data_IF_933427543050
#
_entry.id   IF_933427543050
#
_cell.length_a   1.000
_cell.length_b   1.000
_cell.length_c   1.000
_cell.angle_alpha   90.00
_cell.angle_beta   90.00
_cell.angle_gamma   90.00
#
_symmetry.space_group_name_H-M   'P 1'
#
loop_
_entity.id
_entity.type
_entity.pdbx_description
1 polymer ?
#
# COMPACT_ATOMS: atom_id res chain seq x y z
N UNK A 1 -45.88 -47.57 69.09
CA UNK A 1 -45.33 -46.00 69.30
C UNK A 1 -44.30 -45.87 68.16
N UNK A 2 -43.95 -45.88 66.80
CA UNK A 2 -42.75 -45.67 65.96
C UNK A 2 -42.84 -44.44 65.60
N UNK A 3 -41.54 -43.43 66.05
CA UNK A 3 -41.20 -42.33 65.32
C UNK A 3 -40.73 -42.32 63.57
N UNK A 4 -41.25 -41.77 62.80
CA UNK A 4 -40.62 -41.45 61.66
C UNK A 4 -40.34 -40.18 61.50
N UNK A 5 -38.64 -40.21 61.26
CA UNK A 5 -37.79 -39.21 61.34
C UNK A 5 -37.55 -38.92 60.03
N UNK A 6 -38.31 -37.77 59.55
CA UNK A 6 -37.84 -37.15 57.67
C UNK A 6 -36.40 -36.78 57.65
N UNK A 7 -36.01 -36.98 57.16
CA UNK A 7 -34.58 -36.28 56.14
C UNK A 7 -34.87 -35.25 55.04
N UNK A 8 -34.59 -34.26 55.41
CA UNK A 8 -34.55 -33.80 54.24
C UNK A 8 -33.25 -33.48 53.16
N UNK A 9 -33.30 -34.22 52.34
CA UNK A 9 -31.65 -33.54 50.99
C UNK A 9 -31.71 -32.19 50.69
N UNK A 10 -31.23 -31.80 50.83
CA UNK A 10 -30.89 -30.40 50.21
C UNK A 10 -29.93 -30.36 49.05
N UNK A 11 -30.36 -30.93 47.96
CA UNK A 11 -29.62 -30.95 46.18
C UNK A 11 -28.87 -29.59 46.26
N UNK A 12 -27.65 -29.12 46.98
CA UNK A 12 -26.39 -28.60 45.59
C UNK A 12 -26.69 -28.55 44.85
N UNK A 13 -27.39 -27.82 43.48
CA UNK A 13 -26.90 -27.41 42.53
C UNK A 13 -25.54 -27.01 41.73
N UNK A 14 -24.62 -27.50 41.93
CA UNK A 14 -23.88 -26.89 41.38
C UNK A 14 -23.56 -26.28 39.93
N UNK A 15 -23.67 -25.22 39.56
CA UNK A 15 -23.21 -24.46 38.54
C UNK A 15 -22.17 -24.45 37.86
N UNK A 16 -22.15 -25.26 36.76
CA UNK A 16 -20.68 -25.63 36.11
C UNK A 16 -20.75 -24.18 35.22
N UNK A 17 -19.60 -23.17 35.65
CA UNK A 17 -19.64 -22.03 35.08
C UNK A 17 -18.24 -22.45 34.30
N UNK A 18 -18.88 -22.60 32.53
CA UNK A 18 -18.03 -22.51 31.56
C UNK A 18 -17.01 -21.68 31.11
N UNK A 19 -16.13 -21.29 31.80
CA UNK A 19 -14.79 -20.28 31.39
C UNK A 19 -14.64 -20.61 29.83
N UNK A 20 -15.07 -20.44 28.85
CA UNK A 20 -14.61 -20.18 27.70
C UNK A 20 -13.43 -19.40 27.56
N UNK A 21 -12.34 -20.62 27.79
CA UNK A 21 -11.07 -19.95 26.93
C UNK A 21 -10.85 -19.78 25.28
N UNK A 22 -11.21 -18.17 25.62
CA UNK A 22 -10.85 -16.97 24.44
C UNK A 22 -9.73 -17.90 23.64
N UNK A 23 -10.19 -18.94 22.40
CA UNK A 23 -9.01 -19.14 21.98
C UNK A 23 -8.30 -18.30 21.24
N UNK A 24 -7.02 -17.58 21.65
CA UNK A 24 -6.17 -16.49 20.94
C UNK A 24 -6.20 -16.91 18.91
N UNK A 25 -6.93 -16.08 18.18
CA UNK A 25 -6.28 -16.42 16.71
C UNK A 25 -5.63 -15.37 16.29
N UNK A 26 -4.58 -16.31 15.67
CA UNK A 26 -3.25 -15.93 14.71
C UNK A 26 -3.88 -15.79 12.74
N UNK A 27 -3.46 -14.64 12.94
CA UNK A 27 -3.91 -14.08 11.02
C UNK A 27 -2.59 -13.99 10.80
N UNK A 28 -2.49 -14.69 9.88
CA UNK A 28 -1.51 -14.08 8.72
C UNK A 28 -1.46 -13.23 8.20
N UNK A 29 -1.26 -12.50 8.07
CA UNK A 29 -1.37 -10.62 7.14
C UNK A 29 -0.18 -10.42 6.48
N UNK A 30 -1.01 -10.79 4.76
CA UNK A 30 0.17 -9.95 4.05
C UNK A 30 0.35 -8.53 3.51
N UNK A 31 1.27 -7.81 3.32
CA UNK A 31 1.14 -6.51 3.30
C UNK A 31 2.51 -5.82 2.69
N UNK A 32 2.36 -4.61 1.67
CA UNK A 32 3.03 -3.72 1.68
C UNK A 32 3.63 -2.48 2.23
N UNK A 33 2.64 -2.37 3.20
CA UNK A 33 2.90 -1.30 3.72
C UNK A 33 4.39 -0.78 4.28
N UNK A 34 4.91 0.26 4.79
CA UNK A 34 6.21 0.28 5.06
C UNK A 34 6.73 -0.29 6.35
N UNK A 35 7.60 -1.11 6.46
CA UNK A 35 8.25 -1.68 7.35
C UNK A 35 8.70 -1.52 9.04
N UNK A 36 8.84 -0.35 9.12
CA UNK A 36 8.48 0.56 10.05
C UNK A 36 7.16 1.26 11.03
N UNK A 37 6.39 0.94 10.04
CA UNK A 37 4.63 1.36 10.85
C UNK A 37 4.28 0.34 11.11
N UNK A 38 4.69 -1.25 11.00
CA UNK A 38 3.95 -2.32 10.64
C UNK A 38 3.63 -2.69 12.83
N UNK A 39 4.88 -2.18 13.36
CA UNK A 39 4.86 -2.10 14.68
C UNK A 39 3.70 -1.31 15.19
N UNK A 40 3.68 -0.19 14.52
CA UNK A 40 2.79 0.46 15.64
C UNK A 40 1.38 0.36 15.10
N UNK A 41 1.21 -0.43 14.11
CA UNK A 41 -0.33 -0.48 13.69
C UNK A 41 -0.71 -1.64 14.53
N UNK A 42 0.62 -3.11 14.55
CA UNK A 42 -0.06 -4.07 15.31
C UNK A 42 -0.49 -3.67 16.75
N UNK A 43 0.73 -3.06 17.47
CA UNK A 43 0.46 -2.63 18.86
C UNK A 43 -1.04 -1.70 19.30
N UNK A 44 -1.55 -1.11 18.42
CA UNK A 44 -2.53 -0.29 18.27
C UNK A 44 -3.95 -1.15 18.12
N UNK A 45 -4.18 -2.10 17.24
CA UNK A 45 -4.86 -2.79 16.87
C UNK A 45 -4.93 -4.36 18.02
N UNK A 46 -3.70 -4.60 18.63
CA UNK A 46 -3.62 -5.49 19.90
C UNK A 46 -4.20 -5.42 21.25
N UNK A 47 -3.97 -3.53 21.50
CA UNK A 47 -4.62 -3.17 22.44
C UNK A 47 -6.34 -2.73 22.87
N UNK A 48 -7.10 -2.79 21.29
CA UNK A 48 -8.39 -3.26 21.80
C UNK A 48 -8.79 -4.39 21.39
N UNK A 49 -8.03 -5.54 20.73
CA UNK A 49 -8.06 -6.59 20.30
C UNK A 49 -7.09 -8.01 21.10
N UNK A 50 -6.72 -7.83 22.03
CA UNK A 50 -5.86 -8.64 22.81
C UNK A 50 -5.55 -10.31 22.26
N UNK A 51 -7.14 -10.89 21.65
CA UNK A 51 -6.69 -12.42 21.41
C UNK A 51 -6.62 -12.52 20.03
N UNK A 52 -6.35 -11.67 19.37
CA UNK A 52 -5.94 -11.67 17.95
C UNK A 52 -4.63 -11.13 17.94
N UNK A 53 -3.54 -12.05 17.65
CA UNK A 53 -1.79 -12.13 16.65
C UNK A 53 -2.05 -12.09 15.35
N UNK A 54 -1.41 -10.82 15.12
CA UNK A 54 -1.13 -10.69 13.81
C UNK A 54 0.32 -11.46 13.46
N UNK A 55 0.46 -12.06 12.49
CA UNK A 55 2.14 -12.70 11.60
C UNK A 55 1.99 -12.14 10.32
N UNK A 56 2.70 -10.95 10.46
CA UNK A 56 2.91 -10.33 9.06
C UNK A 56 3.79 -10.98 8.17
N UNK A 57 3.60 -10.77 6.44
CA UNK A 57 4.65 -11.26 5.77
C UNK A 57 4.38 -9.47 4.94
N UNK A 58 5.76 -9.60 5.01
CA UNK A 58 6.11 -7.90 4.24
C UNK A 58 6.72 -8.27 3.00
N UNK A 59 6.05 -7.48 1.96
CA UNK A 59 7.53 -7.40 0.40
C UNK A 59 6.93 -6.45 -0.28
N UNK A 60 7.41 -5.50 -0.88
CA UNK A 60 6.90 -4.70 -2.16
C UNK A 60 5.56 -5.38 -2.73
N UNK A 61 4.66 -4.47 -3.13
CA UNK A 61 3.50 -4.44 -3.56
C UNK A 61 3.19 -5.88 -4.62
N UNK A 62 4.50 -6.07 -5.89
CA UNK A 62 4.39 -6.61 -6.87
C UNK A 62 4.53 -7.96 -6.56
N UNK A 63 5.85 -8.28 -5.64
CA UNK A 63 6.28 -9.09 -5.21
C UNK A 63 5.12 -10.32 -4.31
N UNK A 64 4.06 -9.71 -3.13
CA UNK A 64 3.55 -9.94 -2.44
C UNK A 64 2.27 -10.49 -3.17
N UNK A 65 1.65 -9.30 -4.65
CA UNK A 65 0.62 -9.68 -5.33
C UNK A 65 0.78 -11.30 -6.20
N UNK A 66 1.86 -10.97 -6.78
CA UNK A 66 2.99 -12.20 -6.97
C UNK A 66 2.97 -13.81 -6.27
N UNK A 67 2.80 -13.69 -5.33
CA UNK A 67 2.79 -14.66 -4.10
C UNK A 67 1.60 -15.23 -3.46
N UNK A 68 0.61 -13.86 -3.49
CA UNK A 68 -0.77 -14.64 -3.25
C UNK A 68 -1.15 -14.97 -4.51
N UNK A 69 -1.07 -14.72 -6.12
CA UNK A 69 -1.31 -15.52 -7.22
C UNK A 69 -0.59 -16.95 -7.15
N UNK A 70 0.33 -17.21 -6.76
CA UNK A 70 0.63 -18.19 -6.55
C UNK A 70 -0.24 -19.24 -5.91
N UNK A 71 -0.35 -18.82 -4.77
CA UNK A 71 -0.87 -19.60 -3.58
C UNK A 71 -2.39 -19.57 -3.86
N UNK A 72 -2.94 -18.48 -5.19
CA UNK A 72 -4.03 -19.23 -5.69
C UNK A 72 -5.06 -20.37 -4.94
N UNK A 73 -4.74 -21.82 -5.21
CA UNK A 73 -5.40 -22.85 -4.80
C UNK A 73 -4.93 -23.29 -3.45
N UNK A 74 -4.02 -22.62 -3.02
CA UNK A 74 -3.66 -22.84 -1.42
C UNK A 74 -3.29 -21.81 -0.75
N UNK A 75 -4.37 -20.68 -0.28
CA UNK A 75 -3.84 -19.37 0.11
C UNK A 75 -3.39 -19.55 1.77
N UNK A 76 -2.25 -18.97 2.08
CA UNK A 76 -1.64 -18.79 3.30
C UNK A 76 -2.15 -17.71 3.84
N UNK A 77 -2.74 -16.60 3.58
CA UNK A 77 -2.93 -15.36 4.19
C UNK A 77 -4.44 -15.16 4.49
N UNK A 78 -4.77 -15.06 5.37
CA UNK A 78 -5.65 -14.85 5.84
C UNK A 78 -6.36 -13.30 6.22
N UNK A 79 -5.48 -12.29 6.09
CA UNK A 79 -6.19 -10.80 5.28
C UNK A 79 -5.10 -9.82 4.59
N UNK A 80 -5.25 -9.18 3.91
CA UNK A 80 -4.46 -8.51 2.87
C UNK A 80 -4.76 -7.05 3.81
N UNK A 81 -3.51 -6.55 3.74
CA UNK A 81 -3.67 -5.46 4.96
C UNK A 81 -2.89 -4.38 4.45
N UNK A 82 -3.22 -3.32 3.50
CA UNK A 82 -2.31 -2.25 2.42
C UNK A 82 -1.54 -2.82 2.05
N UNK A 83 -2.21 -3.26 0.69
CA UNK A 83 -1.85 -3.61 -0.56
C UNK A 83 -2.17 -2.94 -1.66
N UNK A 84 -1.71 -2.52 -2.54
CA UNK A 84 -2.20 -1.76 -3.78
C UNK A 84 -3.45 -2.16 -4.01
N UNK A 85 -4.65 -0.99 -4.33
CA UNK A 85 -5.87 -1.40 -4.55
C UNK A 85 -6.12 -1.88 -6.07
N UNK A 86 -5.13 -1.75 -7.21
CA UNK A 86 -5.19 -2.16 -8.09
C UNK A 86 -4.74 -3.54 -8.49
N UNK A 87 -4.10 -4.18 -7.83
CA UNK A 87 -3.54 -5.57 -7.03
C UNK A 87 -4.72 -6.49 -6.57
N UNK A 88 -5.53 -5.81 -5.37
CA UNK A 88 -7.10 -6.20 -4.94
C UNK A 88 -7.79 -6.30 -5.91
N UNK A 89 -8.10 -5.35 -6.98
CA UNK A 89 -8.85 -5.55 -8.42
C UNK A 89 -8.23 -6.79 -8.96
N UNK A 90 -7.21 -6.73 -9.43
CA UNK A 90 -6.79 -8.03 -10.05
C UNK A 90 -7.37 -9.52 -8.99
N UNK A 91 -6.98 -9.45 -7.80
CA UNK A 91 -7.52 -10.61 -7.14
C UNK A 91 -8.52 -10.77 -6.59
N UNK A 92 -9.48 -10.07 -6.57
CA UNK A 92 -11.08 -9.91 -6.98
C UNK A 92 -11.40 -10.67 -8.04
N UNK A 93 -10.65 -10.40 -9.28
CA UNK A 93 -11.00 -10.70 -10.58
C UNK A 93 -10.89 -12.89 -10.77
N UNK A 94 -9.81 -12.31 -9.89
CA UNK A 94 -8.86 -13.93 -9.96
C UNK A 94 -10.06 -14.47 -8.87
N UNK A 95 -10.84 -14.05 -8.07
CA UNK A 95 -11.94 -14.83 -7.24
C UNK A 95 -11.16 -15.15 -6.11
N UNK A 96 -10.38 -14.59 -5.53
CA UNK A 96 -8.85 -15.30 -4.52
C UNK A 96 -9.62 -14.05 -3.12
N UNK A 97 -10.86 -12.97 -3.50
CA UNK A 97 -11.69 -11.91 -1.94
C UNK A 97 -12.42 -12.34 -1.82
N UNK A 98 -12.87 -12.33 -0.17
CA UNK A 98 -14.00 -12.44 0.65
C UNK A 98 -14.69 -11.85 0.53
N UNK A 99 -15.69 -11.39 -0.30
CA UNK A 99 -16.89 -10.10 -0.04
C UNK A 99 -17.40 -9.75 1.07
N UNK A 100 -17.04 -8.81 1.68
CA UNK A 100 -17.34 -8.21 3.31
C UNK A 100 -17.42 -6.60 3.67
N UNK A 101 -18.39 -6.39 3.83
CA UNK A 101 -18.58 -5.04 3.99
C UNK A 101 -18.47 -4.84 5.72
N UNK A 102 -17.55 -4.33 6.17
CA UNK A 102 -16.72 -3.79 7.24
C UNK A 102 -17.76 -2.99 7.96
N UNK A 103 -17.72 -2.84 9.49
CA UNK A 103 -19.06 -2.02 10.11
C UNK A 103 -18.57 -0.60 9.91
N UNK A 104 -18.77 0.58 10.17
CA UNK A 104 -18.81 1.87 9.47
C UNK A 104 -18.14 2.29 7.94
N UNK A 105 -18.25 1.45 6.79
CA UNK A 105 -17.93 1.33 5.35
C UNK A 105 -18.65 2.66 5.47
N UNK A 106 -19.76 2.88 5.73
CA UNK A 106 -20.64 3.85 4.97
C UNK A 106 -19.98 5.60 5.17
N UNK A 107 -18.79 5.25 6.48
CA UNK A 107 -18.65 6.98 6.87
C UNK A 107 -17.28 6.88 5.32
N UNK A 108 -17.05 5.78 4.76
CA UNK A 108 -15.43 6.52 3.75
C UNK A 108 -15.89 6.95 3.03
N UNK A 109 -15.13 7.88 2.27
CA UNK A 109 -15.20 8.54 0.96
C UNK A 109 -15.21 7.29 -0.27
N UNK A 110 -16.39 6.92 -0.88
CA UNK A 110 -16.99 6.02 -1.86
C UNK A 110 -16.11 5.65 -2.72
N UNK A 111 -14.94 6.37 -3.27
CA UNK A 111 -13.78 6.28 -4.30
C UNK A 111 -12.90 5.18 -3.47
N UNK A 112 -13.05 5.12 -1.91
CA UNK A 112 -12.23 4.06 -1.52
C UNK A 112 -12.91 2.81 -0.73
N UNK A 113 -14.22 2.51 -1.91
CA UNK A 113 -14.64 1.66 -1.42
C UNK A 113 -14.86 0.74 -2.74
N UNK A 114 -14.84 -0.47 -2.53
CA UNK A 114 -15.11 -1.16 -3.72
C UNK A 114 -16.44 -1.08 -4.20
N UNK A 115 -16.73 -1.48 -5.76
CA UNK A 115 -17.88 -1.01 -6.27
C UNK A 115 -19.01 -2.20 -5.94
N UNK A 116 -18.63 -3.08 -5.81
CA UNK A 116 -19.60 -4.39 -5.62
C UNK A 116 -20.21 -4.60 -4.13
N UNK A 117 -21.40 -5.43 -3.90
CA UNK A 117 -21.71 -5.17 -2.70
C UNK A 117 -21.74 -6.50 -2.62
N UNK A 118 -21.98 -7.30 -1.16
CA UNK A 118 -20.74 -6.31 -0.23
C UNK A 118 -19.54 -6.04 -0.88
N UNK A 119 -18.95 -5.32 -0.75
CA UNK A 119 -17.45 -5.02 -0.88
C UNK A 119 -16.18 -6.13 -1.11
N UNK A 120 -15.64 -6.07 -1.96
CA UNK A 120 -14.72 -7.19 -1.56
C UNK A 120 -12.89 -6.53 -0.90
N UNK A 121 -12.66 -5.26 -1.09
CA UNK A 121 -11.62 -4.93 -0.31
C UNK A 121 -12.41 -3.16 -0.43
N UNK A 122 -11.56 -2.40 0.72
CA UNK A 122 -11.70 -1.30 1.38
C UNK A 122 -10.73 -0.71 1.06
N UNK A 123 -10.26 0.68 1.23
CA UNK A 123 -8.80 1.61 0.99
C UNK A 123 -9.11 1.71 2.39
N UNK A 124 -7.48 2.37 2.71
CA UNK A 124 -7.57 2.92 4.06
C UNK A 124 -6.58 4.43 3.78
N UNK A 125 -5.85 4.59 3.02
CA UNK A 125 -4.94 6.24 2.64
C UNK A 125 -4.98 5.89 1.35
N UNK A 126 -4.36 6.79 0.38
CA UNK A 126 -3.59 6.78 -0.64
C UNK A 126 -2.04 7.39 -0.85
N UNK A 127 -1.32 6.89 -1.67
CA UNK A 127 -0.18 7.28 -1.76
C UNK A 127 -0.02 8.40 -3.27
N UNK A 128 0.86 8.88 -3.55
CA UNK A 128 1.48 9.84 -4.80
C UNK A 128 2.73 10.25 -5.39
N UNK A 129 2.26 9.45 -6.34
CA UNK A 129 4.17 9.79 -7.35
C UNK A 129 4.68 11.19 -7.15
N UNK A 130 5.79 10.99 -6.81
CA UNK A 130 6.81 12.20 -6.84
C UNK A 130 8.00 12.01 -7.26
N UNK A 131 8.89 13.09 -7.72
CA UNK A 131 10.47 12.62 -7.88
C UNK A 131 10.86 13.59 -6.51
N UNK A 132 11.76 12.58 -5.87
CA UNK A 132 12.73 13.42 -4.62
C UNK A 132 14.15 13.68 -5.00
N UNK A 133 14.37 14.83 -5.32
CA UNK A 133 15.54 15.81 -5.93
C UNK A 133 16.75 16.22 -5.05
N UNK A 134 17.69 15.88 -5.02
CA UNK A 134 18.93 16.25 -4.30
C UNK A 134 19.19 17.53 -4.61
N UNK A 135 19.26 18.56 -3.68
CA UNK A 135 19.34 19.45 -3.96
C UNK A 135 21.47 20.05 -4.32
N UNK A 136 21.77 18.88 -2.80
CA UNK A 136 23.47 19.62 -2.91
C UNK A 136 24.05 18.58 -4.53
N UNK A 137 23.54 17.66 -4.22
CA UNK A 137 24.49 16.44 -5.25
C UNK A 137 23.92 17.52 -6.79
N UNK A 138 22.86 17.96 -6.96
CA UNK A 138 22.46 18.65 -8.03
C UNK A 138 23.08 20.12 -8.75
N UNK A 139 23.33 20.87 -6.94
CA UNK A 139 24.22 21.83 -7.48
C UNK A 139 25.87 21.93 -7.88
N UNK A 140 26.48 20.06 -7.04
CA UNK A 140 28.01 19.92 -7.32
C UNK A 140 27.76 19.21 -9.21
N UNK A 141 26.47 18.90 -9.51
CA UNK A 141 26.88 18.46 -10.67
C UNK A 141 26.06 19.54 -11.89
N UNK A 142 25.95 20.60 -11.58
CA UNK A 142 25.04 22.07 -12.45
C UNK A 142 23.73 20.92 -13.17
N UNK A 143 23.33 19.98 -12.60
CA UNK A 143 21.75 19.55 -13.06
C UNK A 143 20.52 20.58 -12.18
N UNK A 144 19.59 20.67 -13.31
CA UNK A 144 18.59 21.77 -13.12
C UNK A 144 17.22 20.94 -12.13
N UNK A 145 17.01 21.50 -11.36
CA UNK A 145 15.89 20.95 -10.67
C UNK A 145 14.45 20.75 -11.98
N UNK A 146 13.63 19.68 -12.25
CA UNK A 146 13.08 19.14 -13.03
C UNK A 146 11.43 19.65 -12.73
N UNK A 147 10.84 20.32 -13.56
CA UNK A 147 9.46 20.64 -13.45
C UNK A 147 8.22 20.02 -14.07
N UNK A 148 8.73 19.08 -15.04
CA UNK A 148 7.82 17.98 -15.44
C UNK A 148 8.29 16.71 -15.70
N UNK A 149 7.57 15.37 -15.80
CA UNK A 149 8.15 14.08 -15.92
C UNK A 149 8.89 14.25 -17.45
N UNK A 150 8.68 14.53 -18.05
CA UNK A 150 9.31 15.04 -19.52
C UNK A 150 11.01 15.73 -19.31
N UNK A 151 11.31 16.39 -18.64
CA UNK A 151 12.70 17.01 -17.77
C UNK A 151 13.12 15.56 -17.66
N UNK A 152 13.00 14.90 -17.12
CA UNK A 152 14.09 13.12 -16.78
C UNK A 152 14.57 12.91 -18.30
N UNK A 153 14.20 13.21 -19.40
CA UNK A 153 14.41 12.61 -20.76
C UNK A 153 15.66 13.87 -20.95
N UNK A 154 15.64 14.53 -20.21
CA UNK A 154 16.88 15.35 -21.15
C UNK A 154 18.09 14.70 -20.73
N UNK A 155 19.32 15.08 -21.70
CA UNK A 155 20.52 15.05 -21.72
C UNK A 155 21.71 15.16 -20.11
N UNK A 156 21.01 16.27 -19.39
CA UNK A 156 21.96 16.17 -17.86
C UNK A 156 21.55 15.58 -16.82
N UNK A 157 20.10 14.79 -17.27
CA UNK A 157 19.71 13.81 -16.31
C UNK A 157 20.73 12.44 -16.44
N UNK A 158 21.39 11.91 -17.59
CA UNK A 158 21.65 10.50 -18.06
C UNK A 158 22.76 10.43 -16.74
N UNK A 159 22.26 8.75 -16.41
CA UNK A 159 22.76 7.96 -15.02
C UNK A 159 22.48 8.61 -13.56
N UNK A 160 21.49 9.97 -13.53
CA UNK A 160 21.50 10.63 -12.30
C UNK A 160 19.63 9.93 -12.07
N UNK A 161 19.27 9.12 -12.22
CA UNK A 161 17.91 9.33 -12.48
C UNK A 161 17.25 7.11 -12.01
N UNK A 162 16.90 7.06 -10.64
CA UNK A 162 16.81 6.00 -10.18
C UNK A 162 15.00 6.00 -9.77
N UNK A 163 14.90 4.88 -10.19
CA UNK A 163 13.14 4.77 -10.44
C UNK A 163 12.76 3.33 -9.94
N UNK A 164 11.64 2.83 -9.16
CA UNK A 164 11.31 1.59 -8.80
C UNK A 164 11.60 0.93 -10.24
N UNK A 165 11.60 -0.46 -10.17
CA UNK A 165 10.72 -1.87 -10.88
C UNK A 165 9.12 -1.89 -11.11
N UNK A 166 8.21 -1.90 -11.78
CA UNK A 166 7.09 -2.08 -11.61
C UNK A 166 6.67 -3.59 -11.16
N UNK A 167 7.77 -4.71 -11.86
CA UNK A 167 7.35 -5.88 -11.26
C UNK A 167 7.19 -6.23 -10.15
N UNK A 168 8.06 -5.38 -9.69
CA UNK A 168 8.02 -5.86 -7.96
C UNK A 168 7.36 -4.84 -7.09
N UNK A 169 7.52 -3.47 -7.55
CA UNK A 169 7.45 -2.50 -6.60
C UNK A 169 5.65 -2.15 -7.85
N UNK A 170 4.96 -1.56 -6.21
CA UNK A 170 3.50 -0.91 -6.52
C UNK A 170 3.59 0.24 -7.15
N UNK A 171 4.95 1.20 -6.88
CA UNK A 171 5.45 2.51 -6.61
C UNK A 171 5.59 2.66 -8.61
N UNK A 172 6.45 1.42 -8.99
CA UNK A 172 6.87 1.30 -10.30
C UNK A 172 5.73 1.09 -11.24
N UNK A 173 4.99 0.18 -10.90
CA UNK A 173 3.37 0.08 -11.42
C UNK A 173 2.50 1.17 -11.30
N UNK A 174 2.53 2.20 -10.49
CA UNK A 174 2.16 3.49 -10.77
C UNK A 174 2.11 4.37 -11.46
N UNK A 175 3.49 4.55 -11.75
CA UNK A 175 4.31 5.56 -12.43
C UNK A 175 4.14 4.85 -13.74
N UNK A 176 4.27 3.47 -13.87
CA UNK A 176 4.28 3.33 -15.61
C UNK A 176 2.71 3.23 -15.74
N UNK A 177 2.04 3.05 -15.10
CA UNK A 177 0.39 2.81 -15.93
C UNK A 177 -0.36 4.26 -15.38
N UNK A 178 0.17 5.18 -14.93
CA UNK A 178 -0.30 6.51 -15.25
C UNK A 178 0.56 7.25 -16.26
N UNK A 179 1.66 7.23 -16.76
CA UNK A 179 2.66 7.46 -17.63
C UNK A 179 1.27 6.86 -19.02
N UNK A 180 1.28 5.71 -19.40
CA UNK A 180 -0.01 5.56 -20.09
C UNK A 180 -1.15 6.43 -20.13
N UNK A 181 -1.35 6.25 -19.17
CA UNK A 181 -2.94 7.53 -18.97
C UNK A 181 -2.94 8.63 -19.11
N UNK A 182 -1.70 9.56 -19.09
CA UNK A 182 -1.51 10.62 -19.10
C UNK A 182 -1.04 10.76 -20.51
N UNK A 183 -0.24 10.31 -20.94
CA UNK A 183 0.34 10.38 -22.41
C UNK A 183 -0.16 9.84 -23.70
N UNK A 184 -0.92 8.43 -23.19
CA UNK A 184 -1.45 7.92 -24.33
C UNK A 184 -0.04 6.42 -24.26
N UNK A 185 -1.18 5.29 -25.11
CA UNK A 185 0.17 4.35 -24.92
C UNK A 185 1.21 4.26 -25.64
N UNK A 186 0.83 4.81 -27.07
CA UNK A 186 2.08 5.61 -27.71
C UNK A 186 3.40 5.74 -27.24
N UNK A 187 3.05 7.18 -26.71
CA UNK A 187 3.65 8.05 -26.47
C UNK A 187 4.32 7.86 -25.04
N UNK A 188 3.48 7.08 -24.07
CA UNK A 188 3.55 6.74 -22.70
C UNK A 188 4.92 5.95 -22.99
N UNK A 189 5.04 4.95 -23.69
CA UNK A 189 6.14 3.77 -24.29
C UNK A 189 7.37 4.94 -24.95
N UNK A 190 6.87 5.89 -25.59
CA UNK A 190 8.06 6.62 -26.39
C UNK A 190 8.97 7.47 -25.20
N UNK A 191 8.26 8.09 -24.13
CA UNK A 191 8.81 8.90 -23.34
C UNK A 191 9.65 7.95 -22.58
N UNK A 192 9.16 7.18 -22.08
CA UNK A 192 9.73 5.57 -21.30
C UNK A 192 11.03 4.83 -21.65
N UNK A 193 10.82 4.88 -23.50
CA UNK A 193 12.62 4.57 -23.67
C UNK A 193 13.36 5.43 -23.79
N UNK A 194 12.70 6.87 -23.82
CA UNK A 194 13.56 8.32 -23.73
C UNK A 194 14.08 8.17 -21.88
N UNK A 195 13.19 7.89 -21.25
CA UNK A 195 13.37 7.98 -19.89
C UNK A 195 14.94 7.09 -19.47
N UNK A 196 14.54 5.58 -19.58
CA UNK A 196 15.60 4.64 -19.86
C UNK A 196 17.09 4.98 -20.08
N UNK A 197 16.87 5.67 -21.17
CA UNK A 197 18.65 6.20 -21.25
C UNK A 197 19.34 7.08 -20.34
N UNK A 198 18.15 7.80 -19.40
CA UNK A 198 18.61 8.48 -18.30
C UNK A 198 18.89 7.52 -16.98
N UNK A 199 17.84 6.61 -16.97
CA UNK A 199 18.01 5.67 -15.89
C UNK A 199 19.39 5.42 -15.30
N UNK A 200 19.63 5.24 -14.12
CA UNK A 200 20.90 4.52 -13.36
C UNK A 200 20.54 3.35 -13.22
N UNK A 201 19.84 2.98 -12.33
CA UNK A 201 18.75 1.55 -12.05
C UNK A 201 17.39 1.81 -11.96
N UNK A 202 16.95 0.38 -11.68
CA UNK A 202 15.33 -0.02 -11.19
C UNK A 202 15.54 -0.98 -9.98
N UNK A 203 15.40 -0.36 -9.24
CA UNK A 203 14.81 -0.92 -7.84
C UNK A 203 13.74 -1.95 -7.34
N UNK A 204 13.82 -2.22 -6.35
CA UNK A 204 13.01 -3.29 -5.88
C UNK A 204 11.71 -3.09 -5.12
N UNK A 205 12.33 -1.71 -4.48
CA UNK A 205 11.78 -1.05 -3.65
C UNK A 205 10.65 0.16 -3.87
N UNK A 206 9.56 0.71 -4.10
CA UNK A 206 9.17 1.66 -4.03
C UNK A 206 9.88 3.30 -3.38
N UNK A 207 10.67 2.69 -2.08
CA UNK A 207 10.75 3.99 -1.20
C UNK A 207 12.20 3.89 -1.73
N UNK A 208 13.07 3.02 -2.06
CA UNK A 208 14.84 3.49 -1.87
C UNK A 208 14.88 4.14 -3.09
N UNK A 209 14.53 4.92 -4.27
CA UNK A 209 14.79 5.99 -5.12
C UNK A 209 15.11 7.26 -4.32
N UNK A 210 13.73 7.22 -3.20
CA UNK A 210 13.73 8.51 -2.52
C UNK A 210 15.05 8.58 -1.39
N UNK A 211 14.62 7.43 -0.37
CA UNK A 211 16.39 7.03 0.02
C UNK A 211 17.81 7.76 -0.27
N UNK A 212 17.61 7.12 -1.53
CA UNK A 212 19.02 6.89 -2.17
C UNK A 212 19.24 8.85 -2.87
N UNK A 213 18.01 9.34 -3.11
CA UNK A 213 18.16 10.91 -3.38
C UNK A 213 18.38 11.64 -2.16
N UNK A 214 17.89 10.86 -0.53
CA UNK A 214 18.26 11.44 0.50
C UNK A 214 19.25 11.70 1.04
N UNK A 215 20.25 10.16 0.84
CA UNK A 215 21.41 9.74 1.38
C UNK A 215 22.79 10.59 -0.22
N UNK A 216 22.38 11.24 -1.22
CA UNK A 216 23.12 11.65 -2.05
C UNK A 216 23.70 10.63 -2.62
N UNK A 217 23.07 9.24 -3.22
CA UNK A 217 23.56 8.34 -3.86
C UNK A 217 23.05 8.51 -5.24
N UNK A 218 22.20 9.27 -5.57
CA UNK A 218 21.53 9.67 -6.81
C UNK A 218 20.82 11.11 -6.85
N UNK A 219 20.74 11.99 -8.11
CA UNK A 219 20.25 13.35 -7.88
C UNK A 219 18.84 13.36 -7.79
N UNK A 220 18.31 12.12 -8.51
CA UNK A 220 17.06 12.28 -8.80
C UNK A 220 16.62 10.78 -8.92
N UNK A 221 15.49 10.90 -7.61
CA UNK A 221 14.46 9.41 -7.18
C UNK A 221 12.82 9.48 -7.14
N UNK A 222 12.88 8.85 -8.77
CA UNK A 222 11.38 8.27 -8.74
C UNK A 222 10.42 7.64 -7.52
N UNK A 223 9.84 8.29 -6.80
CA UNK A 223 9.06 7.39 -5.92
C UNK A 223 7.67 7.93 -5.27
N UNK A 224 7.60 8.48 -4.24
CA UNK A 224 6.40 8.70 -3.36
C UNK A 224 6.63 10.00 -2.72
N UNK A 225 5.10 10.87 -2.28
CA UNK A 225 5.59 12.36 -1.34
C UNK A 225 5.89 11.96 0.12
N UNK A 226 4.85 10.57 0.10
CA UNK A 226 5.18 10.34 1.61
C UNK A 226 6.54 10.09 2.12
N UNK A 227 7.10 8.86 1.06
CA UNK A 227 8.73 8.85 1.53
C UNK A 227 9.61 10.11 1.39
N UNK A 228 9.18 11.05 0.64
CA UNK A 228 10.09 11.98 0.27
C UNK A 228 9.65 13.36 1.94
N UNK A 229 8.25 13.33 1.79
CA UNK A 229 7.99 13.94 3.57
C UNK A 229 8.51 13.45 4.66
N UNK A 230 9.17 12.30 4.47
CA UNK A 230 9.64 11.77 5.63
C UNK A 230 10.89 11.98 5.84
N UNK A 231 11.58 11.78 4.46
CA UNK A 231 13.20 12.01 4.48
C UNK A 231 13.44 13.20 4.63
N UNK A 232 12.63 14.52 4.41
CA UNK A 232 12.64 15.44 4.31
C UNK A 232 12.59 16.32 6.09
N UNK A 233 11.85 15.50 6.27
CA UNK A 233 12.09 15.32 7.88
C UNK A 233 12.53 15.04 8.91
N UNK A 234 13.16 14.14 7.78
CA UNK A 234 14.51 13.55 8.85
C UNK A 234 16.08 14.37 8.10
N UNK A 235 16.15 15.88 7.79
CA UNK A 235 16.60 16.60 7.26
C UNK A 235 17.39 16.10 6.05
N UNK A 236 17.02 14.87 5.02
CA UNK A 236 17.62 14.95 3.84
C UNK A 236 17.24 16.68 3.23
N UNK A 237 18.62 16.31 2.55
CA UNK A 237 18.75 17.78 1.21
C UNK A 237 18.12 17.57 0.09
N UNK A 238 16.37 17.27 0.27
CA UNK A 238 15.97 16.80 -1.31
C UNK A 238 15.11 18.21 -1.19
N UNK A 239 14.42 18.14 -2.20
CA UNK A 239 13.00 19.04 -2.81
C UNK A 239 12.33 17.49 -3.02
N UNK A 240 10.73 17.90 -3.26
CA UNK A 240 10.19 16.93 -3.33
C UNK A 240 8.83 17.51 -4.41
N UNK A 241 9.23 17.20 -6.06
CA UNK A 241 8.77 17.73 -6.80
C UNK A 241 7.49 16.86 -7.61
N UNK A 242 6.27 17.79 -7.94
CA UNK A 242 5.26 17.74 -8.49
C UNK A 242 5.41 17.91 -9.93
N UNK A 243 5.48 17.15 -10.83
CA UNK A 243 5.34 17.04 -12.32
C UNK A 243 4.10 18.03 -12.63
N UNK A 244 4.37 18.82 -13.95
CA UNK A 244 3.43 19.80 -14.38
C UNK A 244 2.49 19.16 -14.88
N UNK A 245 2.78 17.52 -15.78
CA UNK A 245 1.49 17.08 -16.26
C UNK A 245 0.69 16.50 -15.50
N UNK A 246 1.01 16.68 -14.20
CA UNK A 246 0.13 15.50 -13.07
C UNK A 246 1.10 14.52 -12.58
N UNK A 247 0.11 13.75 -11.61
CA UNK A 247 0.80 12.75 -10.94
C UNK A 247 0.32 11.47 -10.81
N UNK A 248 0.55 10.29 -11.21
CA UNK A 248 -0.50 9.10 -10.65
C UNK A 248 -0.60 9.10 -9.12
N UNK A 249 -1.31 7.95 -8.78
CA UNK A 249 -1.71 7.70 -7.56
C UNK A 249 -2.47 6.29 -7.55
N UNK A 250 -2.35 5.77 -6.38
CA UNK A 250 -3.07 4.45 -5.86
C UNK A 250 -3.65 4.70 -4.56
N UNK A 251 -4.16 3.46 -3.78
CA UNK A 251 -4.32 3.22 -2.83
C UNK A 251 -4.09 2.48 -1.98
N UNK A 252 -3.09 2.33 -0.85
CA UNK A 252 -3.38 1.09 0.43
C UNK A 252 -4.67 0.59 0.84
N UNK A 253 -4.65 -0.76 0.46
CA UNK A 253 -6.23 -1.23 0.48
C UNK A 253 -6.51 -2.68 1.36
N UNK A 254 -6.89 -2.87 2.19
CA UNK A 254 -7.76 -4.11 3.16
C UNK A 254 -8.89 -5.04 2.65
N UNK A 255 -8.63 -6.43 2.55
CA UNK A 255 -9.33 -7.05 1.48
C UNK A 255 -8.83 -8.94 2.68
N UNK A 256 -10.14 -9.47 2.83
CA UNK A 256 -10.15 -10.78 3.50
C UNK A 256 -9.42 -11.21 2.11
N UNK A 257 -8.91 -12.82 2.69
CA UNK A 257 -8.72 -13.66 1.80
C UNK A 257 -9.51 -14.42 1.64
N UNK A 258 -9.77 -14.98 0.53
CA UNK A 258 -11.11 -16.61 0.19
C UNK A 258 -10.75 -17.63 0.66
N UNK A 259 -11.66 -18.20 1.52
CA UNK A 259 -11.41 -19.83 2.17
C UNK A 259 -10.43 -19.46 3.75
N UNK A 260 -9.99 -18.42 3.83
CA UNK A 260 -9.91 -18.19 5.23
C UNK A 260 -10.32 -19.24 6.21
N UNK A 261 -9.87 -20.03 7.46
CA UNK A 261 -10.27 -20.84 8.33
C UNK A 261 -10.53 -19.19 9.58
N UNK A 262 -10.27 -18.55 9.71
CA UNK A 262 -10.14 -17.77 10.64
C UNK A 262 -11.19 -16.30 10.17
N UNK A 263 -11.77 -16.43 9.61
CA UNK A 263 -12.99 -15.62 9.05
C UNK A 263 -13.70 -14.63 9.80
N UNK A 264 -13.96 -14.89 10.87
CA UNK A 264 -14.27 -14.11 11.86
C UNK A 264 -12.77 -12.86 12.58
N UNK A 265 -11.62 -13.66 12.84
CA UNK A 265 -10.98 -12.81 13.09
C UNK A 265 -10.52 -12.11 12.03
N UNK A 266 -10.54 -12.08 10.75
CA UNK A 266 -10.15 -11.48 9.98
C UNK A 266 -11.50 -10.38 9.82
N UNK A 267 -12.36 -10.53 9.65
CA UNK A 267 -13.51 -9.29 9.71
C UNK A 267 -13.79 -7.97 11.31
N UNK A 268 -12.67 -8.61 11.83
CA UNK A 268 -12.70 -7.57 13.38
C UNK A 268 -11.36 -7.33 12.75
N UNK A 269 -10.73 -7.31 12.14
CA UNK A 269 -9.55 -6.93 11.60
C UNK A 269 -9.61 -5.68 10.72
N UNK A 270 -10.51 -5.85 9.36
CA UNK A 270 -10.70 -5.23 8.61
C UNK A 270 -12.00 -4.47 8.82
N UNK A 271 -12.76 -4.41 9.97
CA UNK A 271 -13.21 -3.73 10.70
C UNK A 271 -12.62 -2.10 11.47
N UNK A 272 -11.80 -2.93 11.93
CA UNK A 272 -10.80 -1.73 12.60
C UNK A 272 -10.08 -1.43 12.37
N UNK A 273 -9.46 -1.97 10.90
CA UNK A 273 -8.63 -1.11 9.59
C UNK A 273 -9.26 0.14 8.80
N UNK A 274 -10.72 0.36 9.21
CA UNK A 274 -11.44 1.43 8.29
C UNK A 274 -12.19 2.24 9.87
N UNK A 275 -11.61 2.31 11.06
CA UNK A 275 -11.84 2.95 12.56
C UNK A 275 -11.82 4.37 12.33
N UNK A 276 -11.72 5.31 12.69
CA UNK A 276 -11.04 6.86 12.96
C UNK A 276 -9.87 6.52 13.67
N UNK A 277 -9.35 5.99 14.48
CA UNK A 277 -8.08 5.56 14.99
C UNK A 277 -7.34 5.18 13.98
N UNK A 278 -7.61 4.33 13.38
CA UNK A 278 -6.83 3.56 12.32
C UNK A 278 -6.48 4.78 10.97
N UNK A 279 -7.52 5.20 10.65
CA UNK A 279 -7.30 6.50 9.70
C UNK A 279 -6.08 8.03 10.23
N UNK A 280 -6.57 7.97 11.82
CA UNK A 280 -5.90 8.86 12.51
C UNK A 280 -4.15 8.41 12.29
N UNK A 281 -3.96 7.16 12.71
CA UNK A 281 -2.64 6.63 12.09
C UNK A 281 -2.35 6.51 10.97
N UNK A 282 -2.77 6.36 9.85
CA UNK A 282 -2.05 6.38 8.21
C UNK A 282 -2.09 7.74 8.05
N UNK A 283 -2.91 8.84 8.58
CA UNK A 283 -2.77 9.98 8.15
C UNK A 283 -1.04 11.11 9.04
N UNK A 284 -0.75 9.99 9.84
CA UNK A 284 0.49 10.53 10.25
C UNK A 284 1.78 10.40 9.19
N UNK A 285 1.48 9.64 8.21
CA UNK A 285 2.59 9.23 7.08
C UNK A 285 1.49 9.86 5.65
N UNK A 286 0.06 9.82 5.84
CA UNK A 286 -0.45 9.99 4.38
C UNK A 286 -1.22 11.12 4.50
N UNK A 287 -1.10 12.13 3.15
CA UNK A 287 -1.83 13.22 3.71
C UNK A 287 -3.41 12.99 2.62
N UNK A 288 -3.77 11.64 2.32
CA UNK A 288 -4.86 11.38 1.75
C UNK A 288 -5.53 9.87 2.60
N UNK A 289 -6.87 10.08 3.36
CA UNK A 289 -7.21 8.91 3.79
C UNK A 289 -8.58 8.66 3.74
N UNK A 290 -9.06 7.46 3.72
CA UNK A 290 -10.30 7.25 3.37
C UNK A 290 -11.22 7.61 4.04
N UNK A 291 -11.36 8.10 5.56
CA UNK A 291 -12.31 8.70 6.03
C UNK A 291 -12.32 10.05 6.35
N UNK A 292 -13.71 10.80 5.43
CA UNK A 292 -13.20 12.07 5.14
C UNK A 292 -13.42 13.04 6.75
N UNK A 293 -12.62 14.10 6.89
CA UNK A 293 -12.88 15.16 7.62
C UNK A 293 -11.84 14.26 9.05
N UNK A 294 -10.48 13.38 8.75
CA UNK A 294 -10.06 13.08 9.74
C UNK A 294 -8.59 13.38 9.14
N UNK A 295 -8.01 13.44 7.76
CA UNK A 295 -7.03 14.06 7.02
C UNK A 295 -6.39 15.70 7.67
N UNK A 296 -5.14 15.86 8.56
CA UNK A 296 -4.76 16.54 8.47
C UNK A 296 -3.41 17.36 7.96
N UNK A 297 -2.65 18.65 7.68
CA UNK A 297 -1.95 18.55 6.87
C UNK A 297 -0.54 17.75 7.54
N UNK A 298 0.25 17.15 6.50
CA UNK A 298 1.39 16.67 7.10
C UNK A 298 2.33 17.07 6.38
N UNK A 299 3.47 17.61 7.14
CA UNK A 299 4.55 17.87 7.28
C UNK A 299 5.62 17.66 5.98
N UNK A 300 6.31 18.92 5.69
CA UNK A 300 7.26 19.00 4.25
C UNK A 300 6.09 18.31 2.83
N UNK A 301 5.10 17.94 3.00
CA UNK A 301 4.33 17.40 1.93
C UNK A 301 4.09 18.65 1.17
N UNK A 302 3.61 18.38 -0.44
CA UNK A 302 3.99 19.55 -1.09
C UNK A 302 1.93 19.93 -1.61
N UNK A 303 1.98 21.16 -1.13
CA UNK A 303 0.36 22.08 -0.58
C UNK A 303 -0.39 21.52 -2.07
N UNK A 304 0.31 22.00 -3.52
CA UNK A 304 -0.19 21.39 -4.83
C UNK A 304 -0.20 20.05 -5.40
N UNK A 305 0.22 19.17 -4.85
CA UNK A 305 0.30 17.82 -4.96
C UNK A 305 -1.09 17.06 -5.23
N UNK A 306 -1.73 17.23 -4.23
CA UNK A 306 -3.60 16.77 -4.66
C UNK A 306 -4.48 17.17 -5.74
N UNK A 307 -3.89 18.77 -6.08
CA UNK A 307 -4.79 19.21 -7.48
C UNK A 307 -3.83 18.76 -9.06
N UNK A 308 -2.80 17.95 -8.11
CA UNK A 308 -1.98 17.51 -9.81
C UNK A 308 -2.13 16.12 -9.76
N UNK A 309 -3.25 15.42 -9.04
CA UNK A 309 -3.34 13.94 -9.19
C UNK A 309 -4.43 13.83 -10.44
N UNK A 310 -4.41 13.05 -11.00
CA UNK A 310 -4.82 12.23 -12.32
C UNK A 310 -6.19 11.39 -12.05
N UNK A 311 -7.06 12.23 -12.93
CA UNK A 311 -8.36 10.77 -12.85
C UNK A 311 -7.81 9.81 -13.20
N UNK A 312 -7.31 8.62 -12.27
CA UNK A 312 -6.44 6.96 -12.61
C UNK A 312 -7.53 6.32 -12.68
N UNK A 313 -7.59 5.74 -14.06
CA UNK A 313 -8.39 4.76 -13.86
C UNK A 313 -7.83 3.15 -13.54
N UNK A 314 -8.28 2.96 -12.35
CA UNK A 314 -7.96 1.84 -11.42
C UNK A 314 -7.95 0.34 -12.21
N UNK A 315 -9.58 0.74 -12.99
CA UNK A 315 -9.96 -0.74 -14.13
C UNK A 315 -8.62 -0.79 -15.29
N UNK A 316 -8.72 -0.04 -15.84
CA UNK A 316 -7.19 0.25 -16.96
C UNK A 316 -6.37 -0.38 -16.36
N UNK A 317 -5.46 -0.12 -14.98
CA UNK A 317 -4.61 -0.54 -14.66
C UNK A 317 -4.41 -1.84 -14.40
N UNK A 318 -5.32 -2.77 -13.34
CA UNK A 318 -5.89 -3.63 -12.98
C UNK A 318 -5.81 -4.88 -14.27
N UNK A 319 -6.59 -4.22 -15.58
CA UNK A 319 -6.66 -5.61 -16.49
C UNK A 319 -5.97 -5.46 -17.41
N UNK A 320 -4.87 -4.72 -17.39
CA UNK A 320 -3.88 -4.34 -18.32
C UNK A 320 -2.30 -4.54 -17.66
N UNK A 321 -2.38 -5.13 -16.63
CA UNK A 321 -1.16 -4.79 -15.40
C UNK A 321 -0.39 -5.99 -16.09
N UNK A 322 -0.91 -7.56 -16.39
CA UNK A 322 0.16 -8.07 -16.90
C UNK A 322 0.74 -7.99 -18.02
N UNK A 323 -0.37 -7.39 -18.97
CA UNK A 323 0.62 -6.64 -20.71
C UNK A 323 1.32 -5.82 -20.33
N UNK A 324 1.25 -5.02 -19.56
CA UNK A 324 2.46 -3.56 -19.10
C UNK A 324 3.29 -4.10 -18.47
N UNK A 325 3.09 -4.65 -17.44
CA UNK A 325 4.48 -5.34 -16.75
C UNK A 325 4.97 -6.29 -17.80
N UNK A 326 4.80 -7.14 -18.84
CA UNK A 326 5.47 -7.90 -19.63
C UNK A 326 6.22 -7.22 -20.91
N UNK A 327 5.68 -6.30 -21.40
CA UNK A 327 5.98 -5.03 -22.48
C UNK A 327 7.22 -4.28 -21.56
N UNK A 328 6.87 -4.32 -20.23
CA UNK A 328 7.97 -3.18 -19.59
C UNK A 328 9.64 -3.92 -19.49
N UNK A 329 9.06 -5.16 -18.89
CA UNK A 329 10.22 -6.23 -18.32
C UNK A 329 10.63 -6.67 -20.03
N UNK A 330 10.33 -6.53 -21.04
CA UNK A 330 11.16 -6.79 -22.58
C UNK A 330 12.08 -5.21 -22.51
N UNK A 331 11.47 -4.33 -22.57
CA UNK A 331 12.39 -3.19 -22.73
C UNK A 331 13.01 -2.85 -21.91
N UNK A 332 13.15 -2.74 -20.42
CA UNK A 332 13.82 -2.12 -19.23
C UNK A 332 14.53 -3.10 -18.36
N UNK A 333 14.17 -4.11 -18.23
CA UNK A 333 14.92 -4.87 -17.16
C UNK A 333 16.38 -5.36 -17.37
N UNK A 334 17.20 -4.74 -18.19
CA UNK A 334 18.44 -5.02 -18.25
C UNK A 334 19.10 -3.91 -17.28
N UNK A 335 18.92 -3.27 -16.47
CA UNK A 335 19.13 -1.86 -15.91
C UNK A 335 18.66 -2.00 -14.24
N UNK A 336 17.32 -2.88 -13.98
CA UNK A 336 17.45 -3.40 -12.86
C UNK A 336 18.14 -3.94 -11.67
N UNK A 337 18.46 -3.81 -10.53
CA UNK A 337 19.06 -4.19 -9.27
C UNK A 337 19.37 -6.20 -9.77
N UNK A 338 19.73 -6.80 -8.87
CA UNK A 338 19.71 -8.13 -9.02
C UNK A 338 18.79 -7.96 -7.94
N UNK A 339 18.12 -9.65 -8.21
CA UNK A 339 17.23 -9.83 -6.97
C UNK A 339 18.06 -10.42 -5.64
N UNK A 340 17.72 -10.02 -4.83
CA UNK A 340 18.41 -10.45 -3.39
C UNK A 340 17.71 -11.94 -3.57
#
# INVERSE_FOLDING_TARGET
MKKLVGGLLAGVAAGIVSIGTAMSAELTVYTAIEAEDLKKYAEAFNADHPDITINWVRDSTGVVTAKLLAEKNNPQADVIWGLAATSLLLLKTEGMLEPYAPKGVELLDKKFVDKSNPPAWVGMDAWVASICFNTVEAEKLNIPAPTSWKDLTKPEYKGHVVMPNPNSSGTGFLDVSSWLQMFGEEDGWKYMDALHENIAAYTHSGSKPCKMAGAGETVVGVSFAFRGAKEKAAGAPIDIIVPEEGVGWDMEATAIVAGTDNLEAAKTLVDWSITKKANEMYNSGYAVVAMPGVAKPVEHFPANLLDKMIDNDFEFAANNRKAILEEWQKRYDSKSEPKG
#
